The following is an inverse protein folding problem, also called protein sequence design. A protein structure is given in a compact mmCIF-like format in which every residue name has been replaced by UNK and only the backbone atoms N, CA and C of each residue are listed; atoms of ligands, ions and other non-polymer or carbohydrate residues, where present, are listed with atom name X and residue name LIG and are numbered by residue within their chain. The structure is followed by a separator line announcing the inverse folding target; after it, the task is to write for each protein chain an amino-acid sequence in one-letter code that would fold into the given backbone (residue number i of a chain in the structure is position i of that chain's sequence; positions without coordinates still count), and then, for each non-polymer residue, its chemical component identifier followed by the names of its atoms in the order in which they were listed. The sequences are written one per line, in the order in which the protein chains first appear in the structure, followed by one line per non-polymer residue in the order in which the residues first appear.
data_IF_719765298776
#
_entry.id   IF_719765298776
#
_cell.length_a   1.000
_cell.length_b   1.000
_cell.length_c   1.000
_cell.angle_alpha   90.00
_cell.angle_beta   90.00
_cell.angle_gamma   90.00
#
_symmetry.space_group_name_H-M   'P 1'
#
loop_
_entity.id
_entity.type
_entity.pdbx_description
1 polymer ?
#
# COMPACT_ATOMS: atom_id res chain seq x y z
N UNK A 1 8.14 -16.32 11.66
CA UNK A 1 8.81 -16.52 10.43
C UNK A 1 9.34 -16.06 9.84
N UNK A 2 10.21 -15.81 9.44
CA UNK A 2 11.51 -15.11 8.24
C UNK A 2 10.86 -15.22 6.98
N UNK A 3 10.25 -13.63 6.31
CA UNK A 3 9.76 -14.14 5.53
C UNK A 3 10.44 -13.15 4.24
N UNK A 4 10.77 -13.49 3.18
CA UNK A 4 11.45 -13.34 1.77
C UNK A 4 11.04 -11.93 1.46
N UNK A 5 10.85 -10.36 0.96
CA UNK A 5 10.15 -9.37 0.42
C UNK A 5 11.49 -8.54 -0.52
N UNK A 6 10.74 -9.21 -1.74
CA UNK A 6 11.69 -8.38 -2.64
C UNK A 6 11.21 -8.07 -3.41
N UNK A 7 9.62 -8.17 -3.90
CA UNK A 7 8.90 -7.29 -4.93
C UNK A 7 8.04 -6.42 -3.99
N UNK A 8 7.57 -5.22 -3.87
CA UNK A 8 7.08 -4.46 -3.02
C UNK A 8 6.24 -3.66 -4.35
N UNK A 9 4.61 -3.40 -4.11
CA UNK A 9 3.70 -2.90 -5.03
C UNK A 9 3.23 -1.81 -3.94
N UNK A 10 3.20 -0.80 -4.70
CA UNK A 10 2.60 0.52 -4.16
C UNK A 10 1.38 0.97 -4.78
N UNK A 11 -0.09 0.78 -4.18
CA UNK A 11 -0.95 1.01 -5.11
C UNK A 11 -1.82 2.61 -4.09
N UNK A 12 -2.08 3.28 -5.30
CA UNK A 12 -3.13 4.68 -4.37
C UNK A 12 -4.53 4.42 -5.49
N UNK A 13 -5.19 3.84 -5.31
CA UNK A 13 -6.51 3.64 -5.94
C UNK A 13 -7.12 5.01 -6.26
N UNK A 14 -8.39 4.71 -7.38
CA UNK A 14 -8.80 5.85 -7.60
C UNK A 14 -9.87 6.10 -7.13
N UNK A 15 -10.45 7.14 -7.56
CA UNK A 15 -12.27 6.92 -6.39
C UNK A 15 -13.18 6.70 -7.59
N UNK A 16 -14.48 5.62 -7.38
CA UNK A 16 -15.51 6.07 -8.39
C UNK A 16 -16.26 6.76 -8.63
N UNK A 17 -16.00 7.87 -7.69
CA UNK A 17 -17.27 8.79 -8.17
C UNK A 17 -16.68 10.13 -8.63
N UNK A 18 -17.30 10.40 -9.91
CA UNK A 18 -16.46 11.80 -10.51
C UNK A 18 -16.90 12.99 -9.80
N UNK A 19 -16.12 13.47 -9.47
CA UNK A 19 -16.59 14.67 -8.44
C UNK A 19 -15.46 15.33 -9.37
N UNK A 20 -15.59 17.24 -8.62
CA UNK A 20 -15.05 18.51 -8.89
C UNK A 20 -13.92 18.19 -9.07
N UNK A 21 -13.07 17.36 -8.12
CA UNK A 21 -11.90 17.74 -7.60
C UNK A 21 -11.01 16.04 -8.79
N UNK A 22 -11.80 15.30 -9.08
CA UNK A 22 -11.76 14.36 -10.10
C UNK A 22 -10.54 14.86 -11.08
N UNK A 23 -10.86 16.28 -11.88
CA UNK A 23 -10.53 16.75 -12.68
C UNK A 23 -8.47 17.04 -12.24
N UNK A 24 -8.46 16.68 -11.43
CA UNK A 24 -7.31 17.57 -11.05
C UNK A 24 -6.30 16.55 -10.54
N UNK A 25 -5.94 15.88 -10.95
CA UNK A 25 -4.80 15.16 -10.65
C UNK A 25 -3.48 15.47 -10.00
N UNK A 26 -3.65 15.52 -8.38
CA UNK A 26 -2.52 15.89 -7.51
C UNK A 26 -2.40 14.29 -6.92
N UNK A 27 -0.94 14.11 -7.54
CA UNK A 27 -0.64 12.19 -7.24
C UNK A 27 -0.19 12.63 -5.33
N UNK A 28 -0.44 11.80 -4.87
CA UNK A 28 -0.07 11.60 -3.02
C UNK A 28 1.36 11.13 -3.29
N UNK A 29 2.40 11.87 -2.68
CA UNK A 29 3.47 11.78 -2.77
C UNK A 29 4.44 10.94 -1.99
N UNK A 30 3.12 10.37 -0.89
CA UNK A 30 3.45 9.28 -0.10
C UNK A 30 4.28 8.04 -0.65
N UNK A 31 3.44 7.52 -1.83
CA UNK A 31 3.71 6.34 -2.34
C UNK A 31 4.74 6.23 -3.03
N UNK A 32 5.21 7.47 -3.91
CA UNK A 32 6.31 7.51 -4.52
C UNK A 32 7.61 8.05 -3.80
N UNK A 33 7.24 8.68 -2.87
CA UNK A 33 8.62 8.51 -2.08
C UNK A 33 8.97 7.23 -0.95
N UNK A 34 8.01 6.64 -0.85
CA UNK A 34 8.38 5.26 -0.11
C UNK A 34 8.80 4.32 -1.29
N UNK A 35 8.27 4.25 -2.47
CA UNK A 35 8.61 3.77 -3.69
C UNK A 35 10.12 4.12 -3.73
N UNK A 36 10.63 4.82 -3.90
CA UNK A 36 12.04 5.51 -4.38
C UNK A 36 12.92 5.36 -3.23
N UNK A 37 12.44 5.55 -1.69
CA UNK A 37 13.45 5.14 -1.28
C UNK A 37 13.80 3.18 -0.65
N UNK A 38 12.64 2.81 -0.98
CA UNK A 38 12.70 1.27 -1.12
C UNK A 38 13.08 0.59 -1.95
N UNK A 39 13.39 1.36 -3.38
CA UNK A 39 13.85 1.38 -4.72
C UNK A 39 15.64 1.04 -4.73
N UNK A 40 15.88 2.48 -3.69
CA UNK A 40 17.71 2.59 -3.59
C UNK A 40 18.13 1.50 -2.49
N UNK A 41 17.15 1.27 -1.84
CA UNK A 41 17.93 -0.33 -0.74
C UNK A 41 17.47 -1.56 -1.30
N UNK A 42 17.19 -1.57 -2.88
CA UNK A 42 17.27 -2.68 -3.98
C UNK A 42 16.38 -3.80 -3.94
N UNK A 43 15.05 -3.18 -3.38
CA UNK A 43 14.07 -3.73 -3.54
C UNK A 43 13.86 -3.36 -5.37
N UNK A 44 12.55 -4.93 -5.83
CA UNK A 44 12.09 -4.39 -6.90
C UNK A 44 10.75 -3.77 -6.60
N UNK A 45 10.23 -2.54 -6.82
CA UNK A 45 9.39 -1.61 -6.83
C UNK A 45 8.18 -1.42 -8.06
N UNK A 46 7.35 -1.43 -7.66
CA UNK A 46 6.14 -0.89 -8.64
C UNK A 46 5.59 0.14 -8.16
N UNK A 47 5.17 1.08 -8.29
CA UNK A 47 4.08 1.76 -7.78
C UNK A 47 3.39 2.34 -9.09
N UNK A 48 2.18 2.83 -8.54
CA UNK A 48 0.72 2.76 -9.25
C UNK A 48 -0.48 3.69 -8.50
N UNK A 49 -0.55 4.89 -9.63
CA UNK A 49 -1.24 5.72 -9.21
C UNK A 49 -2.09 5.84 -9.97
N UNK A 50 -3.41 5.05 -9.73
CA UNK A 50 -4.61 4.92 -10.26
C UNK A 50 -5.11 5.77 -11.40
N UNK A 51 -5.46 7.05 -10.57
CA UNK A 51 -5.42 8.31 -11.76
C UNK A 51 -4.48 8.51 -12.73
N UNK A 52 -3.56 8.18 -12.35
CA UNK A 52 -2.69 8.57 -14.10
C UNK A 52 -2.34 7.43 -14.90
N UNK A 53 -2.46 5.84 -13.94
CA UNK A 53 -2.02 4.82 -14.96
C UNK A 53 -2.79 3.79 -14.44
N UNK A 54 -3.16 2.86 -15.08
CA UNK A 54 -4.04 1.52 -15.03
C UNK A 54 -3.20 0.75 -14.28
N UNK A 55 -3.99 0.07 -12.76
CA UNK A 55 -3.62 -0.60 -12.56
C UNK A 55 -3.19 -2.32 -12.92
N UNK A 56 -1.88 -2.53 -12.99
CA UNK A 56 -1.39 -4.39 -13.51
C UNK A 56 -1.68 -5.19 -12.31
N UNK A 57 -2.82 -5.59 -12.29
CA UNK A 57 -3.32 -6.90 -11.24
C UNK A 57 -2.05 -8.10 -11.23
N UNK A 58 -1.09 -8.04 -12.57
CA UNK A 58 -0.62 -9.35 -12.70
C UNK A 58 0.96 -8.84 -11.40
N UNK A 59 1.21 -7.83 -11.51
CA UNK A 59 2.13 -7.47 -10.66
C UNK A 59 1.59 -7.13 -9.17
N UNK A 60 0.40 -6.77 -9.06
CA UNK A 60 -0.28 -6.98 -7.60
C UNK A 60 -0.37 -8.56 -6.81
N UNK A 61 -0.78 -9.29 -7.84
CA UNK A 61 -1.39 -10.71 -7.39
C UNK A 61 0.34 -11.03 -7.69
N UNK A 62 1.63 -11.15 -7.95
CA UNK A 62 2.98 -11.37 -7.73
C UNK A 62 3.65 -10.60 -6.63
N UNK A 63 3.33 -9.52 -6.06
CA UNK A 63 4.32 -8.79 -5.26
C UNK A 63 4.64 -9.87 -3.71
N UNK A 64 5.29 -9.93 -3.04
CA UNK A 64 5.34 -10.42 -1.79
C UNK A 64 4.83 -9.54 -1.11
N UNK A 65 5.01 -7.86 -1.19
CA UNK A 65 4.05 -7.42 -0.14
C UNK A 65 3.31 -5.83 -1.28
N UNK A 66 2.42 -5.78 -0.60
CA UNK A 66 1.19 -4.23 -1.30
C UNK A 66 1.12 -3.93 -0.13
N UNK A 67 1.71 -2.55 -0.56
CA UNK A 67 1.42 -0.93 0.06
C UNK A 67 0.00 -0.58 -0.07
N UNK A 68 -1.30 -0.35 0.27
CA UNK A 68 -2.37 0.51 -0.52
C UNK A 68 -2.02 1.70 0.41
N UNK A 69 -2.60 2.79 -0.14
CA UNK A 69 -2.45 4.06 0.55
C UNK A 69 -4.34 4.56 -0.02
N UNK A 70 -4.94 4.67 1.33
CA UNK A 70 -6.40 5.07 0.96
C UNK A 70 -6.86 6.22 1.71
N UNK A 71 -7.47 6.69 1.09
CA UNK A 71 -8.39 8.12 1.28
C UNK A 71 -9.91 7.70 1.32
N UNK A 72 -10.54 8.59 2.34
CA UNK A 72 -12.18 8.31 2.42
C UNK A 72 -12.74 7.86 1.38
N UNK A 73 -12.73 8.48 0.08
CA UNK A 73 -13.50 8.40 -1.28
C UNK A 73 -12.86 6.65 -1.67
N UNK A 74 -12.09 6.49 -1.42
CA UNK A 74 -11.33 5.07 -2.02
C UNK A 74 -11.03 4.41 -1.35
N UNK A 75 -11.48 4.61 -0.19
CA UNK A 75 -11.46 3.62 0.79
C UNK A 75 -12.29 2.29 0.48
N UNK A 76 -13.47 2.02 -0.03
CA UNK A 76 -13.79 0.90 -0.59
C UNK A 76 -13.18 -0.18 -1.92
N UNK A 77 -12.71 0.58 -2.51
CA UNK A 77 -11.75 0.21 -3.55
C UNK A 77 -10.55 -0.43 -3.16
N UNK A 78 -9.72 0.61 -2.32
CA UNK A 78 -8.76 0.34 -1.47
C UNK A 78 -8.86 -1.13 -0.59
N UNK A 79 -9.97 -1.14 -0.23
CA UNK A 79 -10.24 -2.96 0.99
C UNK A 79 -10.40 -3.77 -0.07
N UNK A 80 -11.03 -4.01 -1.18
CA UNK A 80 -11.47 -5.25 -2.37
C UNK A 80 -9.79 -5.07 -2.67
N UNK A 81 -8.78 -4.11 -3.11
CA UNK A 81 -7.10 -4.33 -3.51
C UNK A 81 -7.10 -4.94 -2.45
N UNK A 82 -7.18 -4.53 -1.12
CA UNK A 82 -6.03 -5.35 -0.37
C UNK A 82 -6.38 -6.92 0.23
N UNK A 83 -7.47 -6.89 0.20
CA UNK A 83 -8.09 -8.48 -0.06
C UNK A 83 -7.94 -9.74 -1.03
N UNK A 84 -8.41 -8.90 -1.94
CA UNK A 84 -7.48 -9.33 -3.19
C UNK A 84 -6.10 -10.12 -3.43
N UNK A 85 -5.16 -8.58 -2.76
CA UNK A 85 -3.51 -9.14 -2.52
C UNK A 85 -2.96 -10.26 -1.48
N UNK A 86 -4.00 -9.61 -0.31
CA UNK A 86 -4.07 -10.86 0.74
C UNK A 86 -4.59 -12.24 0.33
N UNK A 87 -5.41 -12.65 -0.33
CA UNK A 87 -5.78 -13.70 -0.76
C UNK A 87 -4.54 -14.49 -1.39
N UNK A 88 -3.86 -13.80 -2.41
CA UNK A 88 -3.21 -14.33 -3.32
C UNK A 88 -1.64 -14.26 -2.43
N UNK A 89 -1.55 -13.66 -1.59
CA UNK A 89 -0.46 -14.02 -0.53
C UNK A 89 0.74 -13.34 -0.35
N UNK A 90 0.12 -12.34 -0.54
CA UNK A 90 1.04 -11.22 -0.04
C UNK A 90 0.93 -10.40 1.20
N UNK A 91 2.23 -9.80 1.82
CA UNK A 91 1.62 -9.05 3.03
C UNK A 91 1.48 -8.03 2.39
N UNK A 92 -0.04 -7.31 3.62
CA UNK A 92 -0.75 -6.59 3.16
C UNK A 92 -0.83 -5.05 4.09
N UNK A 93 -0.20 -3.82 3.80
CA UNK A 93 -0.15 -3.00 4.23
C UNK A 93 -1.06 -1.86 3.71
N UNK A 94 -1.32 -1.20 4.93
CA UNK A 94 -2.48 0.44 4.87
C UNK A 94 -1.96 1.27 5.01
N UNK A 95 -2.23 2.51 4.39
CA UNK A 95 -1.86 3.45 4.85
C UNK A 95 -2.55 4.85 4.56
N UNK A 96 -2.10 6.30 4.33
CA UNK A 96 -3.17 6.70 3.73
C UNK A 96 -4.37 7.70 4.97
N UNK A 97 -4.65 8.90 4.39
CA UNK A 97 -5.40 10.11 5.75
C UNK A 97 -6.83 8.96 6.61
N UNK A 98 -7.30 8.18 5.60
CA UNK A 98 -8.66 7.57 5.65
C UNK A 98 -8.21 6.30 7.27
N UNK A 99 -6.95 5.55 6.53
CA UNK A 99 -6.41 4.49 8.10
C UNK A 99 -5.65 4.90 8.97
N UNK A 100 -5.51 6.26 8.84
CA UNK A 100 -5.12 6.86 10.15
C UNK A 100 -6.06 7.35 11.32
N UNK A 101 -7.43 7.85 10.29
CA UNK A 101 -8.19 8.05 11.33
C UNK A 101 -9.41 6.76 11.42
N UNK A 102 -9.09 5.84 10.93
CA UNK A 102 -9.78 4.49 11.17
C UNK A 102 -9.18 3.08 10.79
N UNK A 103 -8.11 2.96 11.69
CA UNK A 103 -7.09 2.19 12.04
C UNK A 103 -7.93 1.18 11.79
N UNK A 104 -8.80 0.87 12.91
CA UNK A 104 -9.07 -0.66 13.07
C UNK A 104 -10.15 -1.51 11.82
N UNK A 105 -10.44 -0.40 11.26
CA UNK A 105 -11.59 -0.72 9.99
C UNK A 105 -10.34 -0.94 8.35
N UNK A 106 -8.82 -0.80 8.96
CA UNK A 106 -7.93 -0.87 8.00
C UNK A 106 -7.63 -2.17 8.77
N UNK A 107 -7.61 -2.89 9.42
CA UNK A 107 -6.44 -3.86 10.14
C UNK A 107 -7.87 -5.49 10.04
N UNK A 108 -9.04 -4.90 9.27
CA UNK A 108 -9.93 -6.14 8.73
C UNK A 108 -9.09 -6.17 7.28
N UNK A 109 -8.73 -5.70 6.77
CA UNK A 109 -8.29 -5.67 5.53
C UNK A 109 -6.90 -5.82 4.88
N UNK A 110 -5.71 -5.45 6.08
CA UNK A 110 -4.44 -5.60 5.61
C UNK A 110 -4.10 -6.76 6.87
N UNK A 111 -2.67 -6.84 6.91
CA UNK A 111 -1.86 -7.10 7.95
C UNK A 111 -0.90 -6.39 8.98
N UNK A 112 -0.77 -5.09 8.34
CA UNK A 112 -0.72 -3.95 9.07
C UNK A 112 -0.97 -2.97 8.59
N UNK A 113 -1.16 -1.57 9.33
CA UNK A 113 -1.29 -0.62 9.58
C UNK A 113 -0.56 0.44 9.99
N UNK A 114 -0.23 1.40 8.78
CA UNK A 114 0.89 2.66 9.45
C UNK A 114 -0.13 3.74 9.21
N UNK A 115 0.13 4.48 10.48
CA UNK A 115 -0.69 6.05 10.66
C UNK A 115 0.22 6.70 10.62
N UNK A 116 -0.02 8.12 9.44
CA UNK A 116 0.39 9.22 10.10
C UNK A 116 1.12 9.30 8.89
N UNK A 117 2.37 9.81 8.76
CA UNK A 117 3.54 9.93 8.15
C UNK A 117 4.48 8.50 8.53
N UNK A 118 4.20 8.08 6.96
CA UNK A 118 5.14 6.40 7.41
C UNK A 118 6.23 6.00 6.75
N UNK A 119 7.08 7.27 6.14
CA UNK A 119 8.02 6.68 5.31
C UNK A 119 9.11 6.10 6.57
N UNK A 120 9.31 6.20 8.11
CA UNK A 120 10.12 6.10 8.86
C UNK A 120 9.70 4.30 9.20
N UNK A 121 8.40 4.84 9.73
CA UNK A 121 7.49 3.16 10.12
C UNK A 121 7.63 2.00 9.04
N UNK A 122 7.08 2.28 7.54
CA UNK A 122 7.33 1.51 6.83
C UNK A 122 8.54 0.74 6.33
N UNK A 123 9.28 1.59 6.49
CA UNK A 123 11.06 1.28 6.32
C UNK A 123 11.42 -0.05 7.48
N UNK A 124 10.95 0.73 8.86
CA UNK A 124 10.89 0.03 9.93
C UNK A 124 10.72 -1.83 9.85
N UNK A 125 8.90 -1.62 9.41
CA UNK A 125 8.16 -2.66 9.38
C UNK A 125 8.70 -3.88 8.93
N UNK A 126 8.99 -3.39 6.99
CA UNK A 126 9.80 -3.97 6.37
C UNK A 126 10.82 -4.49 6.79
N UNK A 127 12.04 -3.80 7.55
CA UNK A 127 13.43 -4.75 7.97
C UNK A 127 12.63 -5.83 8.94
N UNK A 128 11.88 -5.60 9.94
CA UNK A 128 11.25 -6.52 10.60
C UNK A 128 10.64 -7.94 10.31
N UNK A 129 10.17 -7.54 8.81
CA UNK A 129 9.32 -8.79 8.44
C UNK A 129 10.35 -9.32 7.56
N UNK A 130 11.59 -8.75 7.47
CA UNK A 130 12.74 -9.50 6.40
C UNK A 130 13.43 -10.26 7.90
N UNK A 131 13.51 -9.90 9.06
CA UNK A 131 14.43 -10.57 10.29
C UNK A 131 13.58 -11.50 10.60
N UNK A 132 12.59 -11.77 10.57
CA UNK A 132 10.90 -12.71 11.27
C UNK A 132 10.76 -12.03 12.40
N UNK A 133 10.70 -10.83 13.13
CA UNK A 133 10.35 -10.45 14.14
C UNK A 133 9.27 -11.03 14.22
N UNK A 134 8.34 -11.17 15.08
CA UNK A 134 6.80 -11.85 15.44
C UNK A 134 6.34 -10.36 15.59
N UNK A 135 4.91 -9.98 14.81
CA UNK A 135 4.28 -9.03 15.46
C UNK A 135 3.15 -9.72 15.97
N UNK A 136 3.09 -10.12 16.93
CA UNK A 136 1.92 -10.83 17.76
C UNK A 136 0.83 -9.57 18.07
#
# INVERSE_FOLDING_TARGET
MKRQLKKLVFVEPKSTHLHIYSRVCIPRLGSVLLGTIMRSKGYDVRVYIEDIQAIDMREVLSADLVAVSAITSTAPQSYRLADTAKAAGAVVVMGGTHTSFMPDEGMQHADFVVRGEGEFAFQELVDAIQRGDGFG
#
